data_IF_063458773339
#
_entry.id   IF_063458773339
#
_cell.length_a   1.000
_cell.length_b   1.000
_cell.length_c   1.000
_cell.angle_alpha   90.00
_cell.angle_beta   90.00
_cell.angle_gamma   90.00
#
_symmetry.space_group_name_H-M   'P 1'
#
loop_
_entity.id
_entity.type
_entity.pdbx_description
1 polymer ?
#
# COMPACT_ATOMS: atom_id res chain seq x y z
N UNK A 1 -33.35 -12.35 -18.29
CA UNK A 1 -32.03 -12.21 -17.23
C UNK A 1 -32.51 -11.33 -16.01
N UNK A 2 -32.09 -11.43 -14.76
CA UNK A 2 -33.02 -10.28 -13.90
C UNK A 2 -31.45 -9.82 -13.62
N UNK A 3 -31.53 -8.33 -14.49
CA UNK A 3 -30.55 -7.78 -14.34
C UNK A 3 -30.67 -6.95 -12.86
N UNK A 4 -29.56 -7.16 -11.96
CA UNK A 4 -29.73 -6.29 -10.82
C UNK A 4 -28.73 -5.17 -10.12
N UNK A 5 -27.94 -4.92 -11.17
CA UNK A 5 -27.27 -3.53 -10.93
C UNK A 5 -26.21 -3.52 -11.98
N UNK A 6 -26.07 -2.01 -13.09
CA UNK A 6 -25.30 -1.79 -14.18
C UNK A 6 -23.82 -0.40 -13.50
N UNK A 7 -22.95 -1.39 -13.58
CA UNK A 7 -21.78 -0.04 -12.98
C UNK A 7 -20.58 0.35 -14.10
N UNK A 8 -19.90 1.20 -13.84
CA UNK A 8 -18.99 1.25 -14.39
C UNK A 8 -17.87 2.05 -13.33
N UNK A 9 -16.28 1.96 -13.87
CA UNK A 9 -15.05 2.24 -13.28
C UNK A 9 -14.10 3.50 -13.75
N UNK A 10 -14.15 4.80 -13.00
CA UNK A 10 -14.03 6.15 -13.43
C UNK A 10 -12.14 5.86 -13.58
N UNK A 11 -11.81 5.47 -14.82
CA UNK A 11 -10.45 5.61 -15.18
C UNK A 11 -9.29 6.52 -14.76
N UNK A 12 -9.80 7.75 -14.15
CA UNK A 12 -8.57 8.87 -13.66
C UNK A 12 -9.73 9.50 -12.45
N UNK A 13 -10.63 8.88 -11.17
CA UNK A 13 -11.08 9.34 -10.32
C UNK A 13 -10.49 10.28 -9.34
N UNK A 14 -9.27 9.72 -8.95
CA UNK A 14 -8.32 10.42 -8.86
C UNK A 14 -7.85 11.94 -9.07
N UNK A 15 -7.87 12.28 -10.05
CA UNK A 15 -7.40 13.52 -11.07
C UNK A 15 -8.04 14.59 -10.45
N UNK A 16 -7.10 15.81 -10.60
CA UNK A 16 -8.61 16.80 -10.37
C UNK A 16 -9.12 17.62 -11.49
N UNK A 17 -10.04 18.08 -10.52
CA UNK A 17 -11.16 18.22 -11.82
C UNK A 17 -11.41 19.94 -12.26
N UNK A 18 -11.32 19.69 -13.38
CA UNK A 18 -12.01 18.93 -14.46
C UNK A 18 -11.05 18.05 -14.96
N UNK A 19 -11.80 16.91 -15.29
CA UNK A 19 -11.22 15.38 -16.12
C UNK A 19 -11.74 15.57 -17.14
N UNK A 20 -11.66 15.79 -18.22
CA UNK A 20 -12.20 15.28 -19.57
C UNK A 20 -12.42 13.92 -19.63
N UNK A 21 -11.58 12.89 -19.35
CA UNK A 21 -11.99 11.35 -19.12
C UNK A 21 -13.07 10.86 -18.92
N UNK A 22 -13.15 11.44 -17.51
CA UNK A 22 -13.78 11.09 -16.12
C UNK A 22 -15.27 11.91 -16.52
N UNK A 23 -15.61 13.28 -17.28
CA UNK A 23 -16.63 14.13 -17.87
C UNK A 23 -17.53 13.14 -18.85
N UNK A 24 -16.40 12.51 -19.80
CA UNK A 24 -16.89 11.75 -20.89
C UNK A 24 -17.51 10.33 -20.92
N UNK A 25 -16.60 9.62 -19.45
CA UNK A 25 -17.58 8.53 -18.49
C UNK A 25 -18.63 8.52 -18.22
N UNK A 26 -18.39 9.66 -17.38
CA UNK A 26 -20.12 10.20 -16.84
C UNK A 26 -20.92 10.29 -17.88
N UNK A 27 -20.92 11.23 -18.82
CA UNK A 27 -21.69 11.33 -20.07
C UNK A 27 -22.61 10.03 -20.37
N UNK A 28 -21.61 9.02 -20.96
CA UNK A 28 -22.18 7.71 -21.30
C UNK A 28 -22.53 6.86 -20.27
N UNK A 29 -21.96 7.22 -19.01
CA UNK A 29 -22.96 6.38 -17.79
C UNK A 29 -24.38 6.83 -17.60
N UNK A 30 -24.58 8.19 -17.71
CA UNK A 30 -26.13 9.06 -17.50
C UNK A 30 -26.98 8.61 -18.29
N UNK A 31 -26.38 8.53 -19.81
CA UNK A 31 -27.05 8.29 -21.21
C UNK A 31 -27.45 6.75 -20.95
N UNK A 32 -26.79 5.77 -20.45
CA UNK A 32 -27.12 4.06 -20.10
C UNK A 32 -28.50 4.10 -19.40
N UNK A 33 -28.11 5.02 -17.96
CA UNK A 33 -29.07 4.52 -16.91
C UNK A 33 -30.66 5.41 -17.59
N UNK A 34 -30.29 6.64 -18.43
CA UNK A 34 -32.18 7.33 -18.79
C UNK A 34 -32.53 6.01 -19.66
N UNK A 35 -31.45 5.50 -20.85
CA UNK A 35 -32.32 4.40 -21.51
C UNK A 35 -32.58 3.64 -20.96
N UNK A 36 -32.38 2.81 -19.45
CA UNK A 36 -32.92 2.03 -18.91
C UNK A 36 -34.11 2.04 -17.94
N UNK A 37 -33.97 3.30 -17.75
CA UNK A 37 -35.30 3.79 -16.85
C UNK A 37 -36.49 4.14 -17.80
N UNK A 38 -36.06 4.15 -18.94
CA UNK A 38 -37.52 4.30 -19.81
C UNK A 38 -38.04 3.05 -20.56
N UNK A 39 -36.90 2.15 -20.47
CA UNK A 39 -37.37 0.56 -21.12
C UNK A 39 -37.55 -0.17 -20.39
N UNK A 40 -37.82 -0.74 -19.08
CA UNK A 40 -37.31 -1.34 -18.25
C UNK A 40 -38.62 -1.68 -16.90
N UNK A 41 -39.09 -2.87 -17.17
CA UNK A 41 -40.32 -2.73 -15.67
C UNK A 41 -39.39 -2.54 -14.26
N UNK A 42 -38.40 -2.83 -14.53
CA UNK A 42 -37.59 -2.97 -13.26
C UNK A 42 -36.36 -2.63 -13.51
N UNK A 43 -35.80 -1.49 -12.83
CA UNK A 43 -34.86 -0.69 -12.55
C UNK A 43 -33.77 -1.14 -12.34
N UNK A 44 -32.81 -1.45 -12.68
CA UNK A 44 -30.88 -1.95 -11.71
C UNK A 44 -31.12 -0.68 -11.29
N UNK A 45 -30.08 -1.21 -10.10
CA UNK A 45 -29.05 -0.20 -9.20
C UNK A 45 -28.18 0.47 -10.18
N UNK A 46 -27.78 1.70 -9.98
CA UNK A 46 -26.37 2.18 -10.51
C UNK A 46 -25.29 2.84 -10.17
N UNK A 47 -23.59 1.97 -10.04
CA UNK A 47 -23.09 2.68 -9.00
C UNK A 47 -22.22 3.08 -9.61
N UNK A 48 -20.77 3.94 -10.03
CA UNK A 48 -19.87 4.52 -10.40
C UNK A 48 -18.73 4.24 -9.95
N UNK A 49 -18.65 5.15 -8.35
CA UNK A 49 -17.52 5.66 -7.83
C UNK A 49 -17.11 4.29 -6.66
N UNK A 50 -15.33 4.63 -7.30
CA UNK A 50 -14.43 4.32 -6.28
C UNK A 50 -14.53 5.21 -5.31
N UNK A 51 -13.68 4.58 -4.48
CA UNK A 51 -12.91 5.39 -2.70
C UNK A 51 -12.58 6.82 -3.19
N UNK A 52 -12.02 7.29 -4.26
CA UNK A 52 -11.30 8.38 -4.71
C UNK A 52 -12.77 9.20 -5.58
N UNK A 53 -13.48 8.57 -6.19
CA UNK A 53 -14.40 9.30 -6.72
C UNK A 53 -15.65 10.11 -5.86
N UNK A 54 -15.75 8.57 -4.13
CA UNK A 54 -16.34 9.36 -3.56
C UNK A 54 -16.38 11.20 -2.68
N UNK A 55 -14.40 11.16 -2.75
CA UNK A 55 -14.35 12.67 -2.84
C UNK A 55 -14.19 13.59 -3.70
N UNK A 56 -14.22 12.85 -4.65
CA UNK A 56 -13.75 14.24 -5.77
C UNK A 56 -15.23 14.25 -6.61
N UNK A 57 -16.28 13.26 -6.72
CA UNK A 57 -17.66 13.03 -7.31
C UNK A 57 -19.08 13.34 -6.62
N UNK A 58 -19.07 13.99 -5.14
CA UNK A 58 -19.49 13.17 -4.60
C UNK A 58 -21.45 13.67 -4.79
N UNK A 59 -21.34 14.17 -6.22
CA UNK A 59 -22.94 14.57 -6.57
C UNK A 59 -23.09 12.95 -7.27
N UNK A 60 -22.62 12.15 -7.47
CA UNK A 60 -22.38 10.80 -8.46
C UNK A 60 -22.66 9.96 -7.98
N UNK A 61 -23.12 9.52 -6.89
CA UNK A 61 -22.92 8.56 -5.52
C UNK A 61 -24.40 7.41 -6.28
N UNK A 62 -25.16 7.69 -7.14
CA UNK A 62 -26.43 6.63 -7.64
C UNK A 62 -26.80 6.31 -6.33
N UNK A 63 -26.89 4.66 -6.84
CA UNK A 63 -27.78 3.83 -5.57
C UNK A 63 -27.10 3.29 -4.52
N UNK A 64 -25.46 3.05 -5.34
CA UNK A 64 -24.18 2.65 -4.25
C UNK A 64 -22.82 3.70 -4.49
N UNK A 65 -22.03 3.08 -3.59
CA UNK A 65 -20.60 3.25 -3.62
C UNK A 65 -19.90 2.32 -3.50
N UNK A 66 -18.52 1.87 -4.34
CA UNK A 66 -17.45 1.00 -3.84
C UNK A 66 -16.24 1.88 -3.16
N UNK A 67 -16.64 1.52 -2.01
CA UNK A 67 -15.17 2.07 -0.92
C UNK A 67 -14.45 0.26 -0.79
N UNK A 68 -13.25 0.87 -0.95
CA UNK A 68 -12.30 -0.14 -0.58
C UNK A 68 -11.18 0.99 0.35
N UNK A 69 -9.89 1.40 -0.49
CA UNK A 69 -8.79 1.81 -0.09
C UNK A 69 -9.21 3.04 1.23
N UNK A 70 -10.26 3.59 0.96
CA UNK A 70 -10.78 5.04 2.22
C UNK A 70 -10.63 4.07 3.66
N UNK A 71 -11.46 3.03 3.21
CA UNK A 71 -11.23 2.37 4.42
C UNK A 71 -10.56 1.94 5.61
N UNK A 72 -8.87 1.98 4.43
CA UNK A 72 -7.73 1.86 5.02
C UNK A 72 -7.09 3.11 5.13
N UNK A 73 -7.70 4.15 5.18
CA UNK A 73 -7.25 5.80 5.51
C UNK A 73 -6.76 6.41 4.18
N UNK A 74 -6.88 5.74 3.10
CA UNK A 74 -6.27 6.82 1.65
C UNK A 74 -7.21 7.31 0.88
N UNK A 75 -7.28 7.78 0.53
CA UNK A 75 -7.92 8.44 -1.31
C UNK A 75 -6.95 8.75 -2.09
N UNK A 76 -5.55 8.66 -1.92
CA UNK A 76 -4.60 8.65 -3.13
C UNK A 76 -4.66 9.94 -3.46
N UNK A 77 -5.13 11.21 -2.94
CA UNK A 77 -5.18 12.39 -3.07
C UNK A 77 -4.28 13.36 -1.63
N UNK A 78 -3.64 13.83 -1.52
CA UNK A 78 -3.14 14.63 -0.26
C UNK A 78 -4.43 15.47 0.59
N UNK A 79 -5.10 16.39 -0.36
CA UNK A 79 -6.29 16.97 0.81
C UNK A 79 -7.03 15.83 1.15
N UNK A 80 -7.59 14.94 1.00
CA UNK A 80 -8.84 13.88 1.65
C UNK A 80 -7.96 12.86 1.75
N UNK A 81 -6.81 12.37 1.91
CA UNK A 81 -5.54 11.88 3.21
C UNK A 81 -5.71 12.43 4.16
N UNK A 82 -5.65 13.86 4.49
CA UNK A 82 -5.54 14.65 5.53
C UNK A 82 -6.84 14.43 6.15
N UNK A 83 -7.90 13.55 5.47
CA UNK A 83 -9.16 13.57 6.68
C UNK A 83 -9.48 12.31 6.85
N UNK A 84 -8.53 11.43 6.81
CA UNK A 84 -8.44 10.30 6.88
C UNK A 84 -7.16 9.61 7.72
N UNK A 85 -7.84 8.55 8.45
CA UNK A 85 -7.01 7.72 9.44
C UNK A 85 -6.48 6.23 8.81
N UNK A 86 -5.09 6.46 8.46
CA UNK A 86 -4.05 5.30 8.23
C UNK A 86 -4.63 4.15 9.72
N UNK A 87 -5.40 2.90 9.04
CA UNK A 87 -5.30 2.41 10.21
C UNK A 87 -4.60 0.94 10.35
N UNK A 88 -4.06 0.44 8.87
CA UNK A 88 -2.97 -0.81 8.92
C UNK A 88 -1.53 -0.20 9.60
N UNK A 89 -1.13 -1.28 10.53
CA UNK A 89 0.34 -1.54 11.07
C UNK A 89 0.94 -2.39 10.74
N UNK A 90 2.25 -2.65 9.78
CA UNK A 90 3.42 -3.31 9.75
C UNK A 90 4.24 -3.66 10.46
N UNK A 91 4.37 -4.51 11.38
CA UNK A 91 5.29 -4.99 11.89
C UNK A 91 6.10 -6.06 12.08
N UNK A 92 7.43 -6.16 12.33
CA UNK A 92 8.05 -7.52 12.69
C UNK A 92 8.93 -7.62 13.79
N UNK A 93 9.87 -8.53 13.78
CA UNK A 93 10.75 -8.61 14.80
C UNK A 93 12.11 -9.00 14.20
N UNK A 94 13.33 -8.35 14.74
CA UNK A 94 14.67 -9.17 14.76
C UNK A 94 14.69 -10.36 15.13
N UNK A 95 15.31 -11.33 14.10
CA UNK A 95 15.47 -12.61 14.30
C UNK A 95 17.13 -13.09 14.70
N UNK A 96 18.09 -11.75 14.12
CA UNK A 96 19.24 -12.28 14.05
C UNK A 96 19.95 -10.61 13.82
N UNK A 97 21.18 -10.80 14.36
CA UNK A 97 21.90 -9.77 14.35
C UNK A 97 23.27 -9.87 13.94
N UNK A 98 23.96 -9.84 12.84
CA UNK A 98 25.61 -10.23 12.39
C UNK A 98 26.61 -8.79 12.46
N UNK A 99 27.69 -9.21 12.48
CA UNK A 99 28.51 -7.97 12.54
C UNK A 99 29.38 -8.64 11.49
N UNK A 100 29.16 -7.66 10.40
CA UNK A 100 29.51 -7.91 8.47
C UNK A 100 31.16 -6.95 8.42
N UNK A 101 31.81 -7.38 8.27
CA UNK A 101 33.08 -6.70 8.06
C UNK A 101 32.88 -5.96 6.77
N UNK A 102 33.92 -5.01 6.46
CA UNK A 102 34.11 -4.02 5.30
C UNK A 102 34.82 -4.87 3.92
N UNK A 103 33.66 -4.73 3.02
CA UNK A 103 34.36 -5.48 1.62
C UNK A 103 33.21 -6.86 1.71
N UNK A 104 33.00 -7.55 2.84
CA UNK A 104 32.00 -8.71 2.85
C UNK A 104 30.66 -8.37 2.12
N UNK A 105 30.05 -9.11 1.66
CA UNK A 105 28.50 -9.91 1.00
C UNK A 105 27.47 -9.93 2.07
N UNK A 106 26.54 -9.55 1.42
CA UNK A 106 25.03 -9.46 2.50
C UNK A 106 24.27 -9.89 0.97
N UNK A 107 23.27 -11.09 1.08
CA UNK A 107 22.63 -11.69 0.71
C UNK A 107 22.61 -12.35 -0.64
N UNK A 108 21.85 -12.91 -1.61
CA UNK A 108 22.07 -13.65 -2.55
C UNK A 108 22.25 -12.79 -4.01
N UNK A 109 23.08 -13.59 -4.50
CA UNK A 109 23.90 -12.70 -5.34
C UNK A 109 25.01 -11.37 -5.42
N UNK A 110 25.48 -11.58 -4.36
CA UNK A 110 25.98 -10.49 -3.84
C UNK A 110 25.60 -8.82 -3.55
N UNK A 111 24.23 -8.88 -3.28
CA UNK A 111 23.37 -8.08 -3.33
C UNK A 111 23.54 -6.72 -2.39
N UNK A 112 24.32 -6.70 -1.84
CA UNK A 112 24.86 -5.87 -1.10
C UNK A 112 26.49 -5.90 -0.41
N UNK A 113 27.43 -4.97 -0.87
CA UNK A 113 28.71 -5.02 -0.22
C UNK A 113 29.02 -3.94 1.06
N UNK A 114 29.52 -4.62 1.69
CA UNK A 114 29.32 -3.51 2.94
C UNK A 114 30.40 -2.35 3.37
N UNK A 115 30.07 -1.37 2.99
CA UNK A 115 31.51 -0.22 2.44
C UNK A 115 32.40 0.18 4.01
N UNK A 116 31.74 -0.05 5.06
CA UNK A 116 32.43 -0.14 6.51
C UNK A 116 32.02 -1.60 6.80
N UNK A 117 32.60 -1.08 8.22
CA UNK A 117 32.23 -2.36 9.46
C UNK A 117 31.01 -2.17 9.48
N UNK A 118 30.01 -3.09 9.50
CA UNK A 118 28.62 -2.84 9.70
C UNK A 118 27.44 -3.92 10.72
N UNK A 119 26.71 -3.64 11.30
CA UNK A 119 25.67 -4.21 11.49
C UNK A 119 24.40 -4.59 11.46
N UNK A 120 24.06 -6.00 10.91
CA UNK A 120 22.98 -6.25 10.05
C UNK A 120 21.78 -7.21 10.86
N UNK A 121 20.84 -6.33 10.33
CA UNK A 121 19.70 -7.25 11.59
C UNK A 121 18.93 -8.16 10.25
N UNK A 122 18.21 -9.08 10.59
CA UNK A 122 17.39 -9.89 10.00
C UNK A 122 15.78 -10.18 10.54
N UNK A 123 14.90 -9.99 9.29
CA UNK A 123 13.88 -9.92 9.96
C UNK A 123 13.14 -10.73 8.81
N UNK A 124 12.13 -11.51 9.80
CA UNK A 124 11.30 -13.03 8.52
C UNK A 124 10.11 -12.62 8.17
N UNK A 125 10.44 -11.69 7.19
CA UNK A 125 9.57 -11.44 5.97
C UNK A 125 10.21 -11.08 4.65
N UNK A 126 9.53 -11.52 3.50
CA UNK A 126 10.35 -11.18 2.39
C UNK A 126 9.17 -10.95 1.36
N UNK A 127 9.51 -11.63 0.27
CA UNK A 127 8.60 -11.16 -1.04
C UNK A 127 7.40 -11.86 -1.07
N UNK A 128 7.20 -13.64 -0.24
CA UNK A 128 6.10 -14.22 -0.31
C UNK A 128 4.99 -13.59 0.86
N UNK A 129 5.72 -12.24 1.64
CA UNK A 129 5.07 -12.18 2.37
C UNK A 129 4.38 -10.68 2.11
N UNK A 130 4.67 -10.30 0.89
CA UNK A 130 4.09 -8.52 0.49
C UNK A 130 5.22 -7.92 0.15
N UNK A 131 6.41 -8.28 0.79
CA UNK A 131 7.34 -7.28 0.78
C UNK A 131 8.58 -7.36 -0.65
N UNK A 132 7.99 -6.58 -1.66
CA UNK A 132 8.51 -7.12 -2.77
C UNK A 132 10.03 -6.53 -2.84
N UNK A 133 10.63 -7.42 -4.19
CA UNK A 133 12.23 -7.42 -4.09
C UNK A 133 12.21 -6.09 -4.58
N UNK A 134 11.69 -5.14 -5.17
CA UNK A 134 12.05 -3.95 -5.33
C UNK A 134 12.33 -2.71 -4.34
N UNK A 135 11.82 -3.12 -2.53
CA UNK A 135 12.50 -2.52 -1.73
C UNK A 135 13.55 -2.60 -1.26
N UNK A 136 14.27 -3.95 -1.79
CA UNK A 136 15.59 -4.09 -1.21
C UNK A 136 16.47 -3.34 -2.27
N UNK A 137 17.75 -3.02 -1.94
CA UNK A 137 18.87 -1.97 -2.39
C UNK A 137 18.81 -0.45 -2.16
N UNK A 138 18.67 -0.43 -1.32
CA UNK A 138 18.24 1.11 0.10
C UNK A 138 17.25 1.60 -0.69
N UNK A 139 16.45 1.19 -1.33
CA UNK A 139 14.72 1.30 -1.61
C UNK A 139 13.83 1.72 -0.77
N UNK A 140 13.88 0.67 0.27
CA UNK A 140 13.14 0.36 1.04
C UNK A 140 14.10 1.10 2.36
N UNK A 141 12.98 1.43 3.71
CA UNK A 141 13.47 1.32 4.97
C UNK A 141 12.25 0.99 6.07
N UNK A 142 12.90 0.81 6.83
CA UNK A 142 12.06 0.28 8.32
C UNK A 142 12.45 0.89 9.51
N UNK A 143 11.91 0.98 10.61
CA UNK A 143 11.72 2.11 11.66
C UNK A 143 11.97 1.00 12.81
N UNK A 144 13.35 1.56 13.78
CA UNK A 144 13.38 0.67 15.09
C UNK A 144 13.75 1.64 16.14
N UNK A 145 12.61 1.93 16.96
CA UNK A 145 12.98 2.68 17.88
C UNK A 145 12.79 4.20 17.33
N UNK A 146 12.07 4.65 16.38
CA UNK A 146 12.14 5.67 15.97
C UNK A 146 13.28 5.90 14.77
N UNK A 147 14.40 5.30 14.53
CA UNK A 147 15.21 5.46 14.01
C UNK A 147 15.22 4.54 12.46
N UNK A 148 15.60 5.36 11.36
CA UNK A 148 15.10 4.51 10.13
C UNK A 148 16.31 3.45 9.38
N UNK A 149 16.25 2.38 9.20
CA UNK A 149 17.50 1.54 8.93
C UNK A 149 17.04 0.73 7.31
N UNK A 150 17.82 1.25 6.25
CA UNK A 150 17.25 1.05 4.92
C UNK A 150 17.25 -0.50 4.78
N UNK A 151 16.81 -0.97 3.72
CA UNK A 151 16.54 -2.49 3.61
C UNK A 151 17.93 -2.36 2.80
N UNK A 152 18.79 -3.37 3.27
CA UNK A 152 19.90 -3.45 2.29
C UNK A 152 19.85 -4.92 1.48
N UNK A 153 20.61 -5.08 0.11
CA UNK A 153 20.50 -6.32 -0.60
C UNK A 153 19.36 -6.98 -1.21
N UNK A 154 19.23 -7.83 -1.54
CA UNK A 154 17.88 -8.89 -2.32
C UNK A 154 17.34 -9.14 -1.06
N UNK A 155 15.83 -8.93 -1.77
CA UNK A 155 14.50 -9.17 -0.70
C UNK A 155 14.44 -10.65 -0.87
N UNK A 156 14.43 -11.65 0.33
CA UNK A 156 13.89 -13.19 -0.08
C UNK A 156 13.34 -13.47 -0.06
N UNK A 157 13.10 -15.04 -0.05
CA UNK A 157 11.29 -15.11 -0.32
C UNK A 157 10.52 -15.01 1.32
N UNK A 158 11.59 -15.02 2.29
CA UNK A 158 10.73 -15.39 3.48
C UNK A 158 11.39 -14.31 4.54
N UNK A 159 12.41 -13.60 4.68
CA UNK A 159 13.56 -12.82 5.00
C UNK A 159 13.96 -11.50 4.21
N UNK A 160 14.33 -10.52 4.99
CA UNK A 160 15.45 -9.36 4.32
C UNK A 160 16.85 -8.91 5.64
N UNK A 161 17.31 -8.20 4.95
CA UNK A 161 18.08 -7.85 5.59
C UNK A 161 18.20 -6.10 5.71
N UNK A 162 18.58 -5.41 6.99
CA UNK A 162 18.38 -4.20 7.31
C UNK A 162 19.89 -3.80 8.01
N UNK A 163 20.43 -2.80 7.49
CA UNK A 163 21.39 -1.91 8.07
C UNK A 163 21.33 -1.42 9.26
N UNK A 164 21.36 -1.70 10.33
CA UNK A 164 21.13 -1.48 11.94
C UNK A 164 21.96 -0.90 12.56
N UNK A 165 23.60 -0.45 11.83
CA UNK A 165 25.13 -0.07 12.05
C UNK A 165 25.32 1.20 13.28
N UNK A 166 24.24 1.95 12.88
CA UNK A 166 24.07 2.91 14.03
C UNK A 166 23.04 3.04 14.69
N UNK A 167 22.04 1.93 15.03
CA UNK A 167 20.88 1.48 15.62
C UNK A 167 21.21 0.59 16.88
N UNK A 168 20.99 1.35 17.90
CA UNK A 168 20.92 0.15 19.88
C UNK A 168 20.21 -0.34 19.53
N UNK A 169 20.12 -1.71 18.69
CA UNK A 169 18.84 -2.33 18.83
C UNK A 169 19.52 -3.84 19.41
N UNK A 170 19.21 -5.06 19.54
CA UNK A 170 18.40 -6.60 19.56
C UNK A 170 17.79 -7.64 19.28
N UNK A 171 17.89 -8.82 19.26
CA UNK A 171 17.07 -9.34 19.09
C UNK A 171 15.62 -9.50 19.66
N UNK A 172 14.76 -9.63 18.93
CA UNK A 172 13.09 -9.44 19.22
C UNK A 172 12.76 -8.10 19.75
N UNK A 173 13.71 -6.67 19.09
CA UNK A 173 13.03 -5.83 19.45
C UNK A 173 11.92 -5.90 18.11
N UNK A 174 11.04 -4.87 17.84
CA UNK A 174 10.05 -4.51 16.99
C UNK A 174 10.54 -3.40 15.78
N UNK A 175 9.90 -4.45 14.62
CA UNK A 175 10.91 -3.00 13.34
C UNK A 175 9.56 -2.75 12.75
N UNK A 176 9.14 -1.73 12.52
CA UNK A 176 7.82 -1.10 11.72
C UNK A 176 8.02 -0.56 10.30
N UNK A 177 7.41 -1.50 9.58
CA UNK A 177 7.52 -1.22 8.49
C UNK A 177 6.76 0.36 7.25
N UNK A 178 5.35 0.01 8.33
CA UNK A 178 4.51 1.25 8.21
C UNK A 178 3.69 1.21 8.96
N UNK A 179 2.99 2.48 9.45
CA UNK A 179 1.98 2.68 10.16
C UNK A 179 1.53 3.79 10.62
N UNK A 180 0.90 4.49 11.72
CA UNK A 180 0.36 6.29 11.39
C UNK A 180 1.86 6.62 12.23
N UNK A 181 2.88 6.31 12.97
CA UNK A 181 3.40 7.10 13.04
C UNK A 181 4.82 7.71 12.68
N UNK A 182 5.57 6.79 11.68
CA UNK A 182 6.70 6.73 11.00
C UNK A 182 6.53 7.06 9.59
N UNK A 183 5.91 6.19 9.33
CA UNK A 183 5.81 5.52 7.67
C UNK A 183 3.92 5.08 7.10
N UNK A 184 4.01 5.79 6.56
CA UNK A 184 2.16 5.01 5.98
C UNK A 184 2.56 3.73 4.90
N UNK A 185 1.53 3.30 4.82
CA UNK A 185 1.52 2.13 3.92
C UNK A 185 1.67 3.05 2.26
N UNK A 186 1.05 3.72 2.48
CA UNK A 186 1.43 5.28 1.15
C UNK A 186 2.72 5.61 0.94
N UNK A 187 3.57 6.25 1.98
CA UNK A 187 4.72 6.56 1.71
C UNK A 187 5.81 5.08 1.64
N UNK A 188 5.60 3.98 2.46
CA UNK A 188 6.82 2.99 2.25
C UNK A 188 6.23 2.65 0.50
N UNK A 189 4.97 2.24 0.06
CA UNK A 189 5.03 1.64 -0.88
C UNK A 189 5.41 2.62 -2.26
N UNK A 190 5.74 3.80 -1.80
CA UNK A 190 6.53 4.72 -2.51
C UNK A 190 7.88 4.63 -2.94
N UNK A 191 8.39 3.94 -2.18
CA UNK A 191 9.71 4.11 -1.91
C UNK A 191 10.19 2.83 -2.93
N UNK A 192 9.43 1.70 -3.05
CA UNK A 192 9.35 0.95 -3.79
C UNK A 192 9.00 1.10 -5.18
N UNK A 193 8.28 2.36 -5.33
CA UNK A 193 7.75 2.94 -6.51
C UNK A 193 6.25 2.35 -7.11
N UNK A 194 5.53 1.81 -5.84
CA UNK A 194 4.51 1.18 -5.49
C UNK A 194 3.13 2.34 -5.37
N UNK A 195 2.18 1.41 -4.81
CA UNK A 195 0.99 2.26 -4.28
C UNK A 195 0.78 1.34 -3.26
N UNK A 196 -0.36 2.07 -2.46
CA UNK A 196 -0.60 1.97 -1.11
C UNK A 196 -1.68 0.58 -1.27
N UNK A 197 -2.66 0.28 -2.41
CA UNK A 197 -3.44 -0.55 -2.58
C UNK A 197 -2.36 -2.04 -3.02
N UNK A 198 -1.56 -1.73 -3.22
CA UNK A 198 -0.81 -3.38 -4.02
C UNK A 198 0.29 -3.55 -2.81
N UNK A 199 0.41 -2.54 -1.79
CA UNK A 199 1.32 -3.30 -0.18
C UNK A 199 -0.29 -3.76 0.42
N UNK A 200 -1.25 -2.95 0.74
CA UNK A 200 -2.22 -3.58 1.47
C UNK A 200 -2.90 -4.71 1.17
N UNK A 201 -3.11 -5.12 0.00
CA UNK A 201 -3.89 -5.96 -0.60
C UNK A 201 -2.85 -7.11 -1.02
N UNK A 202 -1.49 -7.67 -1.02
CA UNK A 202 -0.07 -7.70 -1.02
C UNK A 202 0.25 -8.73 0.17
N UNK A 203 0.00 -8.26 1.38
CA UNK A 203 0.13 -8.70 2.35
C UNK A 203 -0.33 -10.08 2.64
N UNK A 204 0.50 -11.29 2.69
CA UNK A 204 0.59 -12.61 2.67
C UNK A 204 -0.28 -13.27 3.83
N UNK A 205 -0.68 -14.15 4.13
CA UNK A 205 -1.21 -14.55 4.64
C UNK A 205 -0.54 -15.78 5.84
N UNK A 206 0.57 -15.30 5.85
CA UNK A 206 1.91 -15.86 7.33
C UNK A 206 1.59 -14.68 7.86
N UNK A 207 1.32 -13.72 7.80
CA UNK A 207 1.15 -12.57 8.79
C UNK A 207 0.07 -12.57 9.45
N UNK A 208 0.21 -12.01 10.53
CA UNK A 208 -0.83 -12.65 11.96
C UNK A 208 -1.98 -11.32 11.66
N UNK A 209 -2.94 -11.38 11.37
CA UNK A 209 -3.80 -10.59 11.68
C UNK A 209 -4.02 -9.82 12.78
N UNK A 210 -4.06 -9.03 13.79
CA UNK A 210 -4.47 -8.50 15.16
C UNK A 210 -5.73 -6.84 14.76
N UNK A 211 -6.46 -7.10 15.05
CA UNK A 211 -7.30 -6.42 15.15
C UNK A 211 -7.50 -5.34 16.83
N UNK A 212 -6.86 -3.91 16.84
CA UNK A 212 -7.22 -3.41 18.43
C UNK A 212 -8.03 -2.68 18.40
N UNK A 213 -8.87 -3.27 19.34
CA UNK A 213 -10.34 -2.07 19.56
C UNK A 213 -10.03 -0.79 20.12
#
# INVERSE_FOLDING_TARGET
>A
FNLKSVYSHLAASEDQRPSQSCDQQIALFEAIKKAHSVQSSSIPKFHLLNSSGVFNYPELQYDMVRCGIAFHGFANHPKWDALLKPIAVLESRITQIHEVKKGSYVGYDHGWKAPVDSIIATLPLGHADGIGRHFGHHKGSVFIHGEEAPIVGNVCMDMLMIDVTNIKCKPQDTVCFFGATYNTAASFSKQGQSISYEILSGLGPRIKRIINE
#
